data_IF_992490300859
#
_entry.id   IF_992490300859
#
_cell.length_a   1.000
_cell.length_b   1.000
_cell.length_c   1.000
_cell.angle_alpha   90.00
_cell.angle_beta   90.00
_cell.angle_gamma   90.00
#
_symmetry.space_group_name_H-M   'P 1'
#
loop_
_entity.id
_entity.type
_entity.pdbx_description
1 polymer ?
#
# COMPACT_ATOMS: atom_id res chain seq x y z
N UNK A 1 64.14 6.96 -18.68
CA UNK A 1 64.97 7.31 -17.77
C UNK A 1 64.50 7.58 -16.46
N UNK A 2 64.98 6.74 -15.52
CA UNK A 2 64.02 7.12 -13.89
C UNK A 2 62.99 7.79 -13.69
N UNK A 3 61.65 6.94 -12.40
CA UNK A 3 61.44 7.69 -11.39
C UNK A 3 62.57 8.09 -10.39
N UNK A 4 61.92 9.13 -9.04
CA UNK A 4 60.69 8.27 -8.21
C UNK A 4 59.92 9.07 -7.40
N UNK A 5 59.48 8.71 -6.86
CA UNK A 5 59.45 7.87 -5.16
C UNK A 5 59.92 9.66 -4.38
N UNK A 6 59.21 9.55 -3.03
CA UNK A 6 57.84 9.01 -2.32
C UNK A 6 57.49 9.68 -1.74
N UNK A 7 57.05 9.57 -0.46
CA UNK A 7 56.97 9.28 0.76
C UNK A 7 55.68 9.82 1.45
N UNK A 8 55.11 8.76 2.67
CA UNK A 8 54.07 9.20 4.02
C UNK A 8 52.64 9.56 3.68
N UNK A 9 51.67 9.39 4.29
CA UNK A 9 52.08 9.44 6.22
C UNK A 9 51.35 8.30 6.83
N UNK A 10 51.39 7.57 7.24
CA UNK A 10 49.68 6.74 7.90
C UNK A 10 49.75 7.32 9.30
N UNK A 11 48.75 7.55 10.40
CA UNK A 11 48.42 7.59 11.78
C UNK A 11 47.30 6.48 12.16
N UNK A 12 47.73 5.50 12.77
CA UNK A 12 46.90 4.60 13.54
C UNK A 12 47.55 4.80 15.11
N UNK A 13 46.44 5.78 15.88
CA UNK A 13 46.94 4.83 17.61
C UNK A 13 45.10 5.84 18.38
N UNK A 14 44.46 5.01 19.04
CA UNK A 14 43.90 4.54 20.14
C UNK A 14 43.68 5.49 21.42
N UNK A 15 42.77 5.23 21.73
CA UNK A 15 42.38 4.99 23.15
C UNK A 15 41.15 5.61 23.55
N UNK A 16 40.23 5.32 24.57
CA UNK A 16 40.60 3.97 25.43
C UNK A 16 39.48 4.73 26.56
N UNK A 17 38.02 3.04 27.11
CA UNK A 17 37.33 2.62 27.77
C UNK A 17 36.43 2.31 27.82
N UNK A 18 35.90 1.05 28.75
CA UNK A 18 36.34 0.32 29.42
C UNK A 18 35.47 0.92 30.46
N UNK A 19 35.04 0.65 32.25
CA UNK A 19 34.37 -0.38 32.03
C UNK A 19 32.72 0.05 32.87
N UNK A 20 31.87 -1.22 32.73
CA UNK A 20 31.62 -2.62 33.84
C UNK A 20 30.65 -2.20 34.92
N UNK A 21 30.06 -3.42 35.36
CA UNK A 21 29.13 -3.09 36.45
C UNK A 21 28.02 -3.06 36.50
N UNK A 22 27.11 -3.63 37.01
CA UNK A 22 26.98 -4.91 37.45
C UNK A 22 25.47 -5.30 38.13
N UNK A 23 25.17 -6.24 37.98
CA UNK A 23 24.78 -7.29 39.07
C UNK A 23 23.37 -6.90 40.41
N UNK A 24 22.39 -7.20 40.56
CA UNK A 24 21.85 -8.24 40.29
C UNK A 24 20.24 -8.80 41.38
N UNK A 25 19.88 -9.83 41.66
CA UNK A 25 18.53 -9.95 42.43
C UNK A 25 17.09 -9.57 42.37
N UNK A 26 15.95 -10.02 42.85
CA UNK A 26 15.88 -11.36 43.06
C UNK A 26 14.80 -10.94 43.08
N UNK A 27 13.41 -12.62 43.61
CA UNK A 27 12.49 -12.40 43.14
C UNK A 27 11.44 -12.12 45.09
N UNK A 28 10.52 -11.59 45.64
CA UNK A 28 9.53 -11.80 46.23
C UNK A 28 8.23 -10.92 46.25
N UNK A 29 6.73 -10.71 46.40
CA UNK A 29 5.98 -11.99 47.15
C UNK A 29 4.97 -11.99 46.80
N UNK A 30 3.64 -13.19 47.18
CA UNK A 30 2.16 -13.09 46.82
C UNK A 30 1.41 -12.16 48.02
N UNK A 31 0.51 -11.73 47.35
CA UNK A 31 -0.92 -12.08 48.40
C UNK A 31 -2.15 -11.62 46.88
N UNK A 32 -3.33 -12.41 47.61
CA UNK A 32 -4.36 -12.48 46.55
C UNK A 32 -5.72 -12.56 47.44
N UNK A 33 -6.60 -10.96 47.31
CA UNK A 33 -7.77 -10.81 47.88
C UNK A 33 -8.95 -10.84 46.88
N UNK A 34 -9.43 -11.53 46.70
CA UNK A 34 -11.16 -11.30 46.80
C UNK A 34 -11.79 -10.01 46.62
N UNK A 35 -12.67 -10.12 45.84
CA UNK A 35 -13.71 -8.75 45.81
C UNK A 35 -15.12 -9.81 45.71
N UNK A 36 -16.08 -10.02 46.03
CA UNK A 36 -17.04 -10.72 46.09
C UNK A 36 -18.46 -9.55 45.79
N UNK A 37 -18.93 -10.30 44.69
CA UNK A 37 -20.45 -10.16 44.44
C UNK A 37 -20.55 -9.03 43.47
N UNK A 38 -21.90 -8.81 42.65
CA UNK A 38 -23.11 -9.55 42.52
C UNK A 38 -23.78 -10.06 41.38
N UNK A 39 -24.28 -10.93 41.46
CA UNK A 39 -25.09 -11.81 39.80
C UNK A 39 -26.09 -10.42 39.76
N UNK A 40 -25.96 -10.35 38.16
CA UNK A 40 -27.24 -9.86 37.59
C UNK A 40 -27.47 -10.70 36.42
N UNK A 41 -28.88 -11.25 35.97
CA UNK A 41 -29.32 -11.77 34.88
C UNK A 41 -28.46 -11.55 33.41
N UNK A 42 -28.58 -12.93 32.86
CA UNK A 42 -27.80 -12.97 31.68
C UNK A 42 -28.94 -12.86 30.13
N UNK A 43 -28.76 -11.50 30.04
CA UNK A 43 -29.34 -11.09 28.51
C UNK A 43 -28.46 -11.22 27.99
N UNK A 44 -28.62 -12.34 26.80
CA UNK A 44 -27.89 -12.87 25.81
C UNK A 44 -28.21 -11.98 24.62
N UNK A 45 -27.46 -10.37 24.68
CA UNK A 45 -27.03 -9.86 23.70
C UNK A 45 -26.62 -11.05 21.94
N UNK A 46 -27.48 -11.13 21.02
CA UNK A 46 -26.82 -11.89 20.15
C UNK A 46 -26.16 -10.94 19.22
N UNK A 47 -24.90 -11.07 19.30
CA UNK A 47 -24.04 -10.10 18.43
C UNK A 47 -24.20 -10.95 17.26
N UNK A 48 -24.84 -10.60 16.61
CA UNK A 48 -25.34 -10.71 14.87
C UNK A 48 -24.31 -10.34 14.41
N UNK A 49 -22.99 -10.87 14.07
CA UNK A 49 -21.72 -10.68 13.38
C UNK A 49 -22.35 -10.58 11.69
N UNK A 50 -23.62 -9.73 11.30
CA UNK A 50 -23.99 -10.12 9.67
C UNK A 50 -22.55 -9.75 8.64
N UNK A 51 -21.82 -10.73 9.09
CA UNK A 51 -20.54 -11.22 8.01
C UNK A 51 -21.26 -11.55 6.60
N UNK A 52 -22.43 -10.65 6.51
CA UNK A 52 -23.33 -11.49 4.93
C UNK A 52 -22.24 -10.59 3.84
N UNK A 53 -21.67 -11.62 3.35
CA UNK A 53 -20.23 -11.54 2.34
C UNK A 53 -21.35 -11.34 1.10
N UNK A 54 -20.69 -10.06 0.67
CA UNK A 54 -21.61 -8.97 -0.46
C UNK A 54 -21.46 -9.95 -1.76
N UNK A 55 -22.75 -10.98 -2.22
CA UNK A 55 -23.23 -11.83 -3.24
C UNK A 55 -23.40 -10.43 -4.46
N UNK A 56 -23.36 -9.43 -4.37
CA UNK A 56 -23.63 -8.17 -5.21
C UNK A 56 -22.63 -8.51 -6.58
N UNK A 57 -22.76 -8.44 -7.58
CA UNK A 57 -21.55 -8.41 -8.75
C UNK A 57 -21.55 -7.40 -9.35
N UNK A 58 -20.04 -7.01 -9.73
CA UNK A 58 -20.49 -5.52 -10.49
C UNK A 58 -21.29 -5.64 -11.90
N UNK A 59 -21.45 -4.55 -11.91
CA UNK A 59 -22.43 -3.99 -13.53
C UNK A 59 -21.86 -3.00 -13.78
N UNK A 60 -22.55 -2.73 -15.05
CA UNK A 60 -22.29 -1.49 -16.12
C UNK A 60 -22.67 0.36 -15.27
N UNK A 61 -23.54 -0.17 -13.93
CA UNK A 61 -23.71 0.95 -13.17
C UNK A 61 -22.37 1.36 -11.99
N UNK A 62 -22.06 0.05 -11.97
CA UNK A 62 -20.70 0.58 -11.59
C UNK A 62 -19.91 1.48 -11.54
N UNK A 63 -19.78 1.15 -12.77
CA UNK A 63 -18.82 1.54 -13.88
C UNK A 63 -19.10 3.28 -13.81
N UNK A 64 -20.32 3.61 -14.64
CA UNK A 64 -20.97 4.72 -14.76
C UNK A 64 -21.00 5.61 -13.98
N UNK A 65 -21.18 5.23 -12.80
CA UNK A 65 -21.64 6.15 -11.08
C UNK A 65 -20.00 6.83 -10.97
N UNK A 66 -19.07 6.20 -11.03
CA UNK A 66 -17.45 6.29 -10.72
C UNK A 66 -16.89 7.16 -12.08
N UNK A 67 -17.17 6.39 -13.18
CA UNK A 67 -16.37 7.66 -14.23
C UNK A 67 -16.21 8.92 -14.14
N UNK A 68 -17.31 9.79 -13.79
CA UNK A 68 -17.45 10.83 -13.83
C UNK A 68 -16.37 11.75 -12.62
N UNK A 69 -16.10 11.06 -11.56
CA UNK A 69 -15.36 11.09 -10.68
C UNK A 69 -14.21 11.18 -11.43
N UNK A 70 -13.51 9.84 -11.88
CA UNK A 70 -11.92 9.55 -12.26
C UNK A 70 -11.91 10.33 -13.35
N UNK A 71 -12.79 10.80 -14.47
CA UNK A 71 -12.51 11.91 -15.53
C UNK A 71 -12.40 13.77 -14.63
N UNK A 72 -12.88 13.80 -12.98
CA UNK A 72 -12.12 15.08 -12.86
C UNK A 72 -10.56 14.47 -12.11
N UNK A 73 -10.50 13.53 -11.62
CA UNK A 73 -9.14 13.18 -11.18
C UNK A 73 -7.97 13.23 -12.28
N UNK A 74 -8.38 12.82 -13.58
CA UNK A 74 -7.08 12.94 -14.64
C UNK A 74 -6.94 14.14 -15.10
N UNK A 75 -8.01 15.17 -14.53
CA UNK A 75 -7.84 16.79 -15.31
C UNK A 75 -6.85 17.20 -14.00
N UNK A 76 -7.42 16.79 -12.73
CA UNK A 76 -6.77 17.00 -11.29
C UNK A 76 -5.23 17.08 -11.84
N UNK A 77 -4.86 15.71 -11.62
CA UNK A 77 -3.61 14.71 -11.86
C UNK A 77 -2.96 15.68 -12.97
N UNK A 78 -3.39 15.95 -14.30
CA UNK A 78 -2.70 16.50 -15.22
C UNK A 78 -2.62 18.35 -14.95
N UNK A 79 -3.52 18.38 -14.41
CA UNK A 79 -2.26 20.27 -13.99
C UNK A 79 -1.80 20.17 -13.14
N UNK A 80 -1.88 19.38 -12.27
CA UNK A 80 -0.61 19.00 -10.80
C UNK A 80 0.34 18.75 -11.60
N UNK A 81 0.76 17.60 -12.59
CA UNK A 81 2.00 17.01 -13.39
C UNK A 81 2.46 18.48 -13.97
N UNK A 82 1.46 19.18 -14.70
CA UNK A 82 2.13 20.68 -15.25
C UNK A 82 2.48 21.81 -14.70
N UNK A 83 2.07 21.75 -13.44
CA UNK A 83 2.08 22.59 -12.26
C UNK A 83 3.70 22.20 -11.68
N UNK A 84 4.16 21.17 -11.30
CA UNK A 84 5.57 20.14 -11.09
C UNK A 84 6.26 20.01 -12.32
N UNK A 85 6.60 20.49 -13.40
CA UNK A 85 7.42 20.47 -14.56
C UNK A 85 7.08 18.56 -15.07
N UNK A 86 6.09 18.34 -15.11
CA UNK A 86 6.17 17.44 -16.17
C UNK A 86 6.01 15.93 -14.71
N UNK A 87 6.35 14.66 -15.70
CA UNK A 87 6.56 13.24 -14.89
C UNK A 87 7.75 13.17 -15.14
N UNK A 88 8.59 12.98 -14.00
CA UNK A 88 10.20 12.74 -13.90
C UNK A 88 10.35 11.78 -12.92
N UNK A 89 11.49 11.31 -13.09
CA UNK A 89 11.83 10.11 -12.00
C UNK A 89 11.93 10.49 -10.25
N UNK A 90 12.53 12.04 -10.38
CA UNK A 90 12.49 12.38 -9.11
C UNK A 90 11.17 13.26 -8.91
N UNK A 91 10.00 13.21 -9.29
CA UNK A 91 8.65 13.71 -8.70
C UNK A 91 8.33 13.29 -7.81
N UNK A 92 7.82 13.80 -6.28
CA UNK A 92 6.64 13.38 -5.44
C UNK A 92 5.47 13.24 -5.83
N UNK A 93 5.58 11.93 -6.80
CA UNK A 93 4.16 10.72 -7.23
C UNK A 93 3.34 10.85 -5.96
N UNK A 94 3.72 10.35 -4.92
CA UNK A 94 2.76 10.36 -3.61
C UNK A 94 2.15 11.33 -3.40
N UNK A 95 2.67 12.42 -3.31
CA UNK A 95 1.94 13.90 -3.22
C UNK A 95 0.95 14.27 -4.16
N UNK A 96 1.51 14.48 -5.50
CA UNK A 96 0.24 14.33 -7.05
C UNK A 96 -0.60 13.90 -6.89
N UNK A 97 -0.07 12.20 -6.24
CA UNK A 97 -1.85 11.66 -6.68
C UNK A 97 -2.77 12.15 -5.16
N UNK A 98 -2.10 12.32 -4.05
CA UNK A 98 -2.73 12.44 -2.62
C UNK A 98 -3.60 13.55 -2.96
N UNK A 99 -2.87 14.88 -2.61
CA UNK A 99 -3.32 16.07 -3.51
C UNK A 99 -4.20 16.15 -4.25
N UNK A 100 -4.29 15.57 -5.35
CA UNK A 100 -4.70 15.54 -6.04
C UNK A 100 -6.26 14.90 -5.97
N UNK A 101 -6.06 13.84 -5.06
CA UNK A 101 -7.91 12.53 -4.89
C UNK A 101 -8.20 13.78 -3.83
N UNK A 102 -7.30 14.47 -3.10
CA UNK A 102 -8.00 15.06 -1.79
C UNK A 102 -8.95 16.76 -2.33
N UNK A 103 -8.11 17.14 -3.48
CA UNK A 103 -8.91 18.10 -4.26
C UNK A 103 -10.14 18.07 -4.59
N UNK A 104 -11.07 16.80 -4.56
CA UNK A 104 -11.99 16.13 -4.67
C UNK A 104 -12.51 15.96 -4.30
N UNK A 105 -12.15 16.07 -2.21
CA UNK A 105 -13.02 15.70 -1.35
C UNK A 105 -13.08 14.38 -1.49
N UNK A 106 -12.16 13.25 -2.06
CA UNK A 106 -11.87 12.08 -1.80
C UNK A 106 -10.86 11.67 -0.89
N UNK A 107 -10.35 10.40 -0.42
CA UNK A 107 -9.48 9.90 0.10
C UNK A 107 -8.83 9.14 -1.07
N UNK A 108 -7.47 8.66 -0.64
CA UNK A 108 -6.86 7.07 -0.95
C UNK A 108 -6.77 6.14 -0.70
N UNK A 109 -7.39 4.74 -0.65
CA UNK A 109 -7.49 3.54 0.25
C UNK A 109 -6.28 3.16 -0.02
N UNK A 110 -5.63 2.92 1.23
CA UNK A 110 -3.74 1.85 1.03
C UNK A 110 -4.36 0.78 1.63
N UNK A 111 -3.74 0.12 0.70
CA UNK A 111 -3.55 -1.50 1.55
C UNK A 111 -2.19 -2.09 1.34
N UNK A 112 -1.29 -2.06 2.16
CA UNK A 112 -0.23 -2.97 3.02
C UNK A 112 -0.32 -4.15 2.98
N UNK A 113 0.44 -5.28 2.68
CA UNK A 113 0.73 -6.39 2.88
C UNK A 113 1.85 -7.15 2.50
N UNK A 114 2.44 -7.91 3.51
CA UNK A 114 3.74 -8.67 3.19
C UNK A 114 4.12 -9.46 1.93
N UNK A 115 5.32 -9.23 1.46
CA UNK A 115 5.15 -10.22 -0.10
C UNK A 115 5.05 -11.46 -0.20
N UNK A 116 5.36 -12.20 1.16
CA UNK A 116 5.08 -13.80 1.22
C UNK A 116 3.57 -14.35 1.54
N UNK A 117 2.58 -13.04 1.70
CA UNK A 117 1.39 -12.98 1.77
C UNK A 117 0.93 -13.35 0.80
N UNK A 118 1.55 -12.77 -0.51
CA UNK A 118 0.17 -12.78 -1.78
C UNK A 118 1.26 -13.89 -2.46
N UNK A 119 0.79 -15.61 -2.84
CA UNK A 119 1.37 -16.48 -3.49
C UNK A 119 1.30 -16.07 -5.10
N UNK A 120 0.30 -15.38 -5.52
CA UNK A 120 0.47 -14.91 -6.76
C UNK A 120 1.08 -14.00 -7.48
N UNK A 121 2.24 -13.65 -6.31
CA UNK A 121 3.55 -12.74 -7.15
C UNK A 121 4.47 -13.94 -7.46
N UNK A 122 5.25 -12.99 -8.07
CA UNK A 122 6.76 -13.26 -8.08
C UNK A 122 7.37 -13.46 -7.01
N UNK A 123 7.36 -14.21 -5.82
CA UNK A 123 8.50 -13.85 -4.69
C UNK A 123 10.24 -14.63 -4.95
N UNK A 124 10.81 -13.68 -5.59
CA UNK A 124 12.17 -13.95 -5.63
C UNK A 124 12.81 -14.35 -4.23
N UNK A 125 13.46 -15.10 -4.01
CA UNK A 125 14.04 -15.18 -2.84
C UNK A 125 15.32 -14.53 -2.42
N UNK A 126 15.63 -13.34 -3.24
CA UNK A 126 16.67 -12.66 -2.57
C UNK A 126 16.36 -11.21 -2.62
N UNK A 127 14.92 -10.75 -2.96
CA UNK A 127 14.66 -9.72 -2.70
C UNK A 127 14.16 -9.00 -1.23
N UNK A 128 15.15 -7.76 -1.60
CA UNK A 128 14.91 -7.25 -0.04
C UNK A 128 13.80 -6.07 0.21
N UNK A 129 12.92 -6.71 -1.16
CA UNK A 129 11.37 -6.15 -1.38
C UNK A 129 10.47 -6.89 -0.56
N UNK A 130 9.71 -6.67 0.70
CA UNK A 130 8.83 -7.34 0.93
C UNK A 130 7.75 -7.00 1.69
N UNK A 131 7.36 -5.72 1.18
CA UNK A 131 6.36 -5.14 1.71
C UNK A 131 5.38 -4.94 -0.25
N UNK A 132 4.37 -5.29 -0.26
CA UNK A 132 3.50 -4.77 -1.40
C UNK A 132 2.37 -3.67 -0.77
N UNK A 133 2.35 -2.21 -1.46
CA UNK A 133 1.13 -1.48 -1.73
C UNK A 133 0.01 -1.54 -2.87
N UNK A 134 -1.14 -1.77 -2.51
CA UNK A 134 -2.18 -1.24 -3.14
C UNK A 134 -2.89 -0.08 -2.84
N UNK A 135 -3.11 0.68 -3.65
CA UNK A 135 -3.52 1.86 -3.87
C UNK A 135 -5.02 1.77 -4.63
N UNK A 136 -6.29 2.71 -3.93
CA UNK A 136 -7.37 2.75 -4.30
C UNK A 136 -8.29 4.18 -4.15
N UNK A 137 -9.25 4.01 -4.93
CA UNK A 137 -10.55 5.25 -4.55
C UNK A 137 -11.41 5.19 -4.67
N UNK A 138 -12.42 5.16 -4.18
CA UNK A 138 -13.69 4.98 -4.24
C UNK A 138 -14.32 3.64 -4.63
N UNK A 139 -13.48 2.39 -4.52
CA UNK A 139 -13.51 1.11 -4.60
C UNK A 139 -12.84 0.83 -5.80
N UNK A 140 -12.37 1.57 -6.84
CA UNK A 140 -11.43 1.28 -8.17
C UNK A 140 -9.80 1.10 -7.39
N UNK A 141 -9.47 0.11 -8.34
CA UNK A 141 -7.60 -0.13 -8.61
C UNK A 141 -7.01 0.79 -9.29
N UNK A 142 -5.88 2.08 -8.61
CA UNK A 142 -5.15 2.48 -9.48
C UNK A 142 -3.69 2.11 -9.75
N UNK A 143 -3.23 1.22 -8.90
CA UNK A 143 -1.67 0.83 -8.80
C UNK A 143 -1.32 0.44 -7.73
N UNK A 144 -0.29 -0.58 -7.88
CA UNK A 144 0.25 -1.71 -6.97
C UNK A 144 2.15 -1.04 -6.65
N UNK A 145 2.69 -1.17 -6.06
CA UNK A 145 3.83 -1.09 -5.99
C UNK A 145 4.94 -2.01 -4.54
N UNK A 146 5.74 -2.46 -4.73
CA UNK A 146 6.70 -3.44 -4.17
C UNK A 146 7.66 -2.62 -3.49
N UNK A 147 8.44 -2.49 -2.32
CA UNK A 147 9.70 -2.06 -1.54
C UNK A 147 9.99 -2.72 -0.27
N UNK A 148 11.13 -2.16 0.33
CA UNK A 148 11.63 -2.67 1.89
C UNK A 148 10.91 -1.55 2.72
N UNK A 149 10.12 -0.68 2.67
CA UNK A 149 9.23 0.09 3.67
C UNK A 149 7.95 0.74 2.77
N UNK A 150 7.59 1.05 3.48
CA UNK A 150 5.92 1.37 3.56
C UNK A 150 5.78 2.74 2.46
N UNK A 151 6.79 3.33 2.94
CA UNK A 151 6.84 4.98 1.99
C UNK A 151 7.61 4.93 0.79
N UNK A 152 8.57 3.01 0.60
CA UNK A 152 9.06 2.84 -0.67
C UNK A 152 7.85 2.22 -1.86
N UNK A 153 6.99 1.01 -1.24
CA UNK A 153 6.01 0.60 -1.51
C UNK A 153 4.97 1.50 -2.26
N UNK A 154 4.78 2.60 -1.06
CA UNK A 154 3.75 3.62 -1.47
C UNK A 154 4.39 4.69 -2.69
N UNK A 155 5.42 4.92 -2.18
CA UNK A 155 6.07 5.63 -4.01
C UNK A 155 6.06 4.91 -5.37
N UNK A 156 6.09 3.47 -5.35
CA UNK A 156 5.95 2.74 -6.18
C UNK A 156 4.96 2.47 -6.73
N UNK A 157 3.59 2.53 -6.01
CA UNK A 157 2.64 2.10 -6.41
C UNK A 157 1.77 3.75 -6.79
N UNK A 158 2.51 4.65 -5.89
CA UNK A 158 1.65 6.30 -6.74
C UNK A 158 2.77 6.34 -8.06
N UNK A 159 3.55 6.40 -8.31
CA UNK A 159 4.37 6.12 -10.11
C UNK A 159 3.52 5.62 -10.50
N UNK A 160 3.23 4.18 -10.53
CA UNK A 160 2.49 2.91 -11.31
C UNK A 160 1.03 3.75 -11.79
N UNK A 161 0.06 4.03 -10.50
CA UNK A 161 -1.05 4.92 -10.95
C UNK A 161 -0.56 6.11 -11.79
N UNK A 162 0.15 6.69 -11.44
CA UNK A 162 0.44 8.18 -12.27
C UNK A 162 0.45 7.47 -13.81
N UNK A 163 1.64 6.82 -13.63
CA UNK A 163 1.34 6.37 -15.70
C UNK A 163 0.17 6.27 -16.31
N UNK A 164 -0.91 5.62 -15.32
CA UNK A 164 -2.64 5.49 -15.83
C UNK A 164 -2.90 7.01 -16.55
N UNK A 165 -2.41 7.87 -15.68
CA UNK A 165 -3.21 9.21 -16.19
C UNK A 165 -2.45 10.16 -16.90
N UNK A 166 -1.43 9.74 -17.10
CA UNK A 166 -0.13 10.14 -18.60
C UNK A 166 -1.01 9.53 -19.73
N UNK A 167 -2.03 8.73 -19.56
CA UNK A 167 -2.60 8.32 -21.07
C UNK A 167 -3.35 9.13 -21.59
N UNK A 168 -3.79 8.73 -23.19
CA UNK A 168 -4.73 10.29 -23.73
C UNK A 168 -6.27 9.83 -23.30
N UNK A 169 -6.62 8.63 -22.65
CA UNK A 169 -7.69 8.83 -21.58
C UNK A 169 -7.90 7.98 -20.52
N UNK A 170 -8.36 8.09 -19.24
CA UNK A 170 -8.76 6.61 -18.83
C UNK A 170 -10.24 6.51 -18.31
N UNK A 171 -10.46 5.03 -17.94
CA UNK A 171 -11.50 4.42 -18.17
C UNK A 171 -11.45 3.47 -16.90
N UNK A 172 -13.05 3.53 -16.01
CA UNK A 172 -13.35 2.68 -15.10
C UNK A 172 -13.47 1.33 -15.91
N UNK A 173 -12.91 0.05 -15.76
CA UNK A 173 -13.61 -0.98 -16.40
C UNK A 173 -13.85 -2.32 -14.97
N UNK A 174 -14.43 -2.66 -15.54
CA UNK A 174 -14.57 -4.33 -14.74
C UNK A 174 -13.77 -5.08 -15.73
N UNK A 175 -12.71 -5.66 -14.54
CA UNK A 175 -11.60 -6.45 -15.19
C UNK A 175 -11.61 -7.44 -14.24
N UNK A 176 -10.71 -8.93 -14.47
CA UNK A 176 -10.12 -9.73 -13.51
C UNK A 176 -9.23 -9.74 -13.36
N UNK A 177 -9.05 -9.96 -11.54
CA UNK A 177 -7.92 -10.37 -11.10
C UNK A 177 -7.74 -11.11 -10.12
N UNK A 178 -6.03 -11.60 -9.90
CA UNK A 178 -6.26 -13.02 -8.87
C UNK A 178 -6.27 -12.55 -7.56
N UNK A 179 -7.17 -13.10 -6.58
CA UNK A 179 -7.27 -13.53 -5.47
C UNK A 179 -7.24 -14.71 -4.89
N UNK A 180 -6.03 -15.26 -3.87
CA UNK A 180 -5.86 -16.59 -3.38
C UNK A 180 -5.97 -17.91 -4.66
N UNK A 181 -5.16 -17.56 -5.89
CA UNK A 181 -5.51 -18.12 -7.01
C UNK A 181 -6.28 -17.84 -7.84
N UNK A 182 -7.90 -17.49 -7.54
CA UNK A 182 -9.22 -17.28 -8.26
C UNK A 182 -9.20 -15.98 -8.97
N UNK A 183 -9.77 -16.11 -9.99
CA UNK A 183 -10.52 -15.38 -10.77
C UNK A 183 -11.39 -14.43 -9.71
N UNK A 184 -11.31 -13.16 -9.65
CA UNK A 184 -11.91 -12.19 -9.13
C UNK A 184 -12.88 -10.90 -9.83
N UNK A 185 -13.66 -10.61 -10.13
CA UNK A 185 -14.19 -9.31 -10.83
C UNK A 185 -13.91 -8.07 -10.23
N UNK A 186 -12.90 -6.93 -10.23
CA UNK A 186 -12.74 -6.02 -9.95
C UNK A 186 -13.19 -4.96 -10.60
N UNK A 187 -12.53 -3.01 -10.13
CA UNK A 187 -12.88 -2.08 -10.72
C UNK A 187 -11.25 -1.45 -11.09
N UNK A 188 -11.11 -1.48 -12.03
CA UNK A 188 -10.02 -0.76 -12.36
C UNK A 188 -9.79 0.41 -12.99
N UNK A 189 -8.90 1.44 -12.86
CA UNK A 189 -8.62 2.48 -13.56
C UNK A 189 -7.94 2.38 -14.49
N UNK A 190 -8.20 2.45 -15.92
CA UNK A 190 -7.05 1.89 -16.97
C UNK A 190 -7.20 2.84 -18.17
N UNK A 191 -6.34 2.84 -19.22
CA UNK A 191 -6.03 3.15 -20.60
C UNK A 191 -7.32 2.80 -21.46
N UNK A 192 -7.72 3.64 -21.59
CA UNK A 192 -9.33 3.08 -22.66
C UNK A 192 -8.24 2.12 -23.98
N UNK A 193 -7.44 2.52 -24.43
CA UNK A 193 -6.67 1.39 -25.48
C UNK A 193 -6.41 0.04 -24.95
N UNK A 194 -6.17 -0.12 -23.78
CA UNK A 194 -6.04 -1.26 -23.09
C UNK A 194 -7.18 -2.51 -23.30
N UNK A 195 -6.89 -3.40 -23.49
CA UNK A 195 -7.76 -4.52 -24.33
C UNK A 195 -7.83 -5.78 -23.03
N UNK A 196 -6.90 -6.16 -22.94
CA UNK A 196 -6.77 -7.16 -21.92
C UNK A 196 -5.14 -6.63 -20.98
N UNK A 197 -5.76 -6.27 -19.90
CA UNK A 197 -4.71 -4.92 -18.96
C UNK A 197 -4.03 -6.66 -17.70
N UNK A 198 -2.99 -6.78 -17.84
CA UNK A 198 -2.27 -7.78 -17.28
C UNK A 198 -2.44 -7.02 -15.73
N UNK A 199 -2.74 -6.93 -14.81
CA UNK A 199 -3.31 -6.82 -13.53
C UNK A 199 -2.73 -7.42 -12.61
N UNK A 200 -2.23 -7.33 -12.05
CA UNK A 200 -1.26 -7.93 -10.52
C UNK A 200 -2.54 -8.38 -9.58
N UNK A 201 -2.99 -9.50 -8.95
CA UNK A 201 -3.44 -9.92 -7.54
C UNK A 201 -4.02 -8.66 -7.32
N UNK A 202 -5.45 -8.61 -6.51
CA UNK A 202 -5.87 -8.01 -5.36
C UNK A 202 -5.14 -8.43 -4.21
N UNK A 203 -4.96 -7.46 -3.37
CA UNK A 203 -4.67 -7.20 -1.59
C UNK A 203 -5.64 -7.55 -1.05
N UNK A 204 -6.42 -6.91 -1.32
CA UNK A 204 -7.99 -7.46 -0.42
C UNK A 204 -9.43 -7.98 -1.54
N UNK A 205 -9.73 -8.75 -0.90
CA UNK A 205 -11.14 -9.22 -2.09
C UNK A 205 -11.60 -8.39 -2.35
N UNK A 206 -12.20 -8.22 -3.78
CA UNK A 206 -12.51 -6.92 -4.20
C UNK A 206 -14.32 -6.37 -4.02
N UNK A 207 -15.26 -8.04 -3.44
CA UNK A 207 -16.11 -8.27 -3.40
C UNK A 207 -16.57 -7.87 -1.69
N UNK A 208 -15.25 -7.85 -1.27
CA UNK A 208 -15.99 -6.91 0.48
C UNK A 208 -15.48 -5.34 0.33
N UNK A 209 -14.91 -4.45 -0.86
CA UNK A 209 -15.05 -3.45 -1.07
C UNK A 209 -16.03 -2.82 -1.35
N UNK A 210 -17.12 -3.57 -1.80
CA UNK A 210 -18.48 -3.00 -3.18
C UNK A 210 -19.96 -2.92 -1.36
N UNK A 211 -19.33 -1.52 -0.78
CA UNK A 211 -20.68 -0.95 -0.25
C UNK A 211 -21.74 0.04 -1.00
#
# INVERSE_FOLDING_TARGET
MCSPAAEGVEDESSKKQRSADGQHNEAHDADAQEWKGHSGPATRVQSQANTGKSTRRLNSEDVKSRQPFFNRLYKRVAWKLVSSGGFSPSLNHTEVLSSSVESLSSTLDIAFVPLKDLADLPQNKTTQENIVCELRCQGVYLGMGCGKTKENAKAVASREAIKVFLKKKVVVKICKRKYCGQDVEDLALLDEEVRCPNLPPAVKNPRDLLI
#
